data_IF_674855840875
#
_entry.id   IF_674855840875
#
_cell.length_a   1.000
_cell.length_b   1.000
_cell.length_c   1.000
_cell.angle_alpha   90.00
_cell.angle_beta   90.00
_cell.angle_gamma   90.00
#
_symmetry.space_group_name_H-M   'P 1'
#
loop_
_entity.id
_entity.type
_entity.pdbx_description
1 polymer ?
#
# COMPACT_ATOMS: atom_id res chain seq x y z
N UNK A 1 -16.11 -30.63 3.24
CA UNK A 1 -16.15 -29.61 2.37
C UNK A 1 -16.04 -28.11 2.95
N UNK A 2 -14.41 -28.26 3.69
CA UNK A 2 -14.17 -27.17 4.13
C UNK A 2 -12.77 -26.81 3.07
N UNK A 3 -12.58 -27.45 1.91
CA UNK A 3 -11.70 -27.08 1.23
C UNK A 3 -12.16 -25.75 0.00
N UNK A 4 -13.39 -25.96 -0.32
CA UNK A 4 -13.91 -24.98 -1.55
C UNK A 4 -14.10 -23.55 -0.95
N UNK A 5 -14.53 -23.41 0.29
CA UNK A 5 -14.62 -22.35 0.97
C UNK A 5 -12.92 -21.36 1.18
N UNK A 6 -12.47 -21.87 1.08
CA UNK A 6 -10.82 -21.91 1.01
C UNK A 6 -9.87 -20.69 -0.04
N UNK A 7 -10.53 -21.97 -1.37
CA UNK A 7 -10.29 -21.77 -2.23
C UNK A 7 -10.65 -20.89 -2.85
N UNK A 8 -12.09 -20.18 -2.76
CA UNK A 8 -12.51 -19.07 -2.85
C UNK A 8 -12.44 -17.68 -2.34
N UNK A 9 -11.75 -17.60 -1.19
CA UNK A 9 -11.30 -17.17 -0.33
C UNK A 9 -9.75 -16.66 -0.98
N UNK A 10 -9.43 -17.17 -1.41
CA UNK A 10 -7.95 -17.29 -2.06
C UNK A 10 -7.82 -16.90 -3.49
N UNK A 11 -9.53 -17.00 -4.53
CA UNK A 11 -9.12 -16.48 -5.81
C UNK A 11 -9.43 -14.36 -5.65
N UNK A 12 -10.69 -14.74 -4.43
CA UNK A 12 -11.08 -13.55 -4.18
C UNK A 12 -9.45 -12.35 -3.68
N UNK A 13 -8.89 -13.06 -2.92
CA UNK A 13 -7.83 -11.98 -2.49
C UNK A 13 -6.64 -12.05 -3.36
N UNK A 14 -6.56 -13.11 -4.69
CA UNK A 14 -5.98 -12.55 -5.51
C UNK A 14 -6.84 -11.62 -6.69
N UNK A 15 -7.72 -11.75 -6.73
CA UNK A 15 -8.29 -10.64 -7.51
C UNK A 15 -8.72 -9.50 -6.92
N UNK A 16 -8.27 -9.24 -5.95
CA UNK A 16 -8.26 -7.79 -5.17
C UNK A 16 -7.15 -7.25 -5.57
N UNK A 17 -5.76 -8.07 -5.11
CA UNK A 17 -4.85 -7.59 -5.27
C UNK A 17 -4.17 -7.58 -6.90
N UNK A 18 -4.82 -7.84 -7.91
CA UNK A 18 -4.65 -6.96 -9.83
C UNK A 18 -5.51 -6.39 -9.64
N UNK A 19 -7.06 -6.13 -9.26
CA UNK A 19 -7.91 -4.80 -9.27
C UNK A 19 -7.17 -3.70 -8.16
N UNK A 20 -7.10 -3.86 -6.86
CA UNK A 20 -6.31 -3.15 -6.17
C UNK A 20 -4.92 -3.14 -6.02
N UNK A 21 -4.17 -2.11 -6.55
CA UNK A 21 -2.93 -2.39 -6.49
C UNK A 21 -1.79 -1.17 -6.56
N UNK A 22 -2.71 0.07 -5.60
CA UNK A 22 -2.11 1.03 -5.85
C UNK A 22 -1.71 1.43 -4.49
N UNK A 23 -1.04 1.52 -4.16
CA UNK A 23 0.14 1.90 -2.35
C UNK A 23 -0.32 3.55 -2.69
N UNK A 24 -0.45 4.02 -1.95
CA UNK A 24 -0.41 5.43 -0.63
C UNK A 24 0.06 5.83 0.12
N UNK A 25 0.97 6.58 0.55
CA UNK A 25 1.84 6.88 1.16
C UNK A 25 1.00 8.13 2.18
N UNK A 26 1.32 8.24 3.26
CA UNK A 26 0.19 9.51 4.15
C UNK A 26 1.43 9.64 5.28
N UNK A 27 1.10 10.77 5.93
CA UNK A 27 1.77 11.84 7.33
C UNK A 27 0.87 10.99 8.49
N UNK A 28 -0.64 10.83 8.26
CA UNK A 28 -1.46 10.36 9.43
C UNK A 28 -2.24 9.09 9.15
N UNK A 29 -3.14 8.99 9.67
CA UNK A 29 -4.50 7.58 9.08
C UNK A 29 -5.64 8.31 8.10
N UNK A 30 -5.39 7.92 6.72
CA UNK A 30 -6.60 8.04 6.07
C UNK A 30 -8.18 8.03 6.81
N UNK A 31 -8.48 7.30 7.68
CA UNK A 31 -9.20 6.56 7.84
C UNK A 31 -10.03 4.92 7.45
N UNK A 32 -10.88 4.25 7.34
CA UNK A 32 -12.10 3.68 6.86
C UNK A 32 -12.59 4.19 5.62
N UNK A 33 -12.42 5.67 5.45
CA UNK A 33 -13.28 6.72 4.71
C UNK A 33 -12.32 6.63 3.46
N UNK A 34 -10.55 6.50 3.72
CA UNK A 34 -9.91 6.75 2.63
C UNK A 34 -9.99 8.49 2.26
N UNK A 35 -9.18 9.28 3.02
CA UNK A 35 -9.01 10.32 3.28
C UNK A 35 -7.85 10.79 2.57
N UNK A 36 -7.72 11.54 1.69
CA UNK A 36 -6.64 11.86 0.63
C UNK A 36 -5.78 13.44 1.44
N UNK A 37 -6.80 14.02 2.26
CA UNK A 37 -5.74 14.99 3.11
C UNK A 37 -4.76 14.51 3.58
N UNK A 38 -4.10 13.20 3.97
CA UNK A 38 -2.92 13.34 4.32
C UNK A 38 -2.13 12.16 3.90
N UNK A 39 -2.43 12.02 2.09
CA UNK A 39 -1.53 11.50 1.13
C UNK A 39 -0.43 12.59 1.28
N UNK A 40 0.26 12.26 0.80
CA UNK A 40 1.62 13.09 -0.27
C UNK A 40 0.79 13.65 -1.17
N UNK A 41 1.03 14.81 -2.01
CA UNK A 41 0.16 15.65 -2.72
C UNK A 41 1.28 15.12 -4.35
N UNK A 42 0.13 14.99 -5.00
CA UNK A 42 0.96 14.40 -6.34
C UNK A 42 1.49 15.64 -6.96
N UNK A 43 1.17 17.18 -6.90
CA UNK A 43 1.18 18.21 -7.47
C UNK A 43 2.61 18.64 -7.15
N UNK A 44 3.66 18.90 -7.93
CA UNK A 44 5.41 19.37 -7.17
C UNK A 44 6.25 18.62 -6.56
N UNK A 45 5.48 17.22 -6.17
CA UNK A 45 6.49 16.65 -4.97
C UNK A 45 7.00 15.49 -6.03
N UNK A 46 6.97 15.30 -7.56
CA UNK A 46 7.43 14.20 -7.84
C UNK A 46 6.74 12.38 -6.91
N UNK A 47 5.34 12.50 -6.55
CA UNK A 47 4.85 11.60 -6.11
C UNK A 47 3.55 10.87 -6.58
N UNK A 48 3.44 10.05 -7.15
CA UNK A 48 2.47 9.14 -7.26
C UNK A 48 1.97 7.96 -6.88
N UNK A 49 1.16 7.62 -6.51
CA UNK A 49 0.99 6.35 -6.19
C UNK A 49 1.55 5.01 -6.73
N UNK A 50 2.16 3.84 -5.72
CA UNK A 50 2.75 3.15 -6.27
C UNK A 50 1.92 2.37 -6.82
N UNK A 51 2.38 1.83 -8.15
CA UNK A 51 1.91 0.27 -8.70
C UNK A 51 2.81 -0.92 -7.84
N UNK A 52 1.76 -1.98 -7.26
CA UNK A 52 2.61 -2.96 -6.32
C UNK A 52 2.23 -4.39 -7.47
N UNK A 53 1.89 -3.91 -8.56
CA UNK A 53 1.91 -5.49 -9.39
C UNK A 53 2.80 -5.99 -9.66
N UNK A 54 2.73 -7.81 -9.29
CA UNK A 54 4.01 -8.16 -9.36
C UNK A 54 4.70 -7.85 -8.46
N UNK A 55 4.57 -7.18 -7.79
CA UNK A 55 5.27 -6.43 -6.44
C UNK A 55 5.28 -7.59 -4.93
N UNK A 56 3.86 -7.96 -4.64
CA UNK A 56 3.05 -8.42 -3.60
C UNK A 56 2.93 -9.90 -3.97
N UNK A 57 2.98 -10.68 -3.01
CA UNK A 57 3.21 -12.32 -2.69
C UNK A 57 1.22 -12.58 -3.08
N UNK A 58 1.19 -13.99 -3.90
CA UNK A 58 -0.10 -14.52 -3.60
C UNK A 58 -0.83 -14.31 -2.20
N UNK A 59 -1.88 -13.99 -2.48
CA UNK A 59 -2.93 -14.04 -0.54
C UNK A 59 -2.71 -15.14 -0.46
N UNK A 60 -2.07 -15.67 0.88
CA UNK A 60 -1.34 -16.40 1.52
C UNK A 60 -3.27 -17.09 2.62
N UNK A 61 -3.46 -18.32 2.63
CA UNK A 61 -4.91 -18.21 3.27
C UNK A 61 -4.60 -18.39 4.78
N UNK A 62 -3.13 -19.31 4.82
CA UNK A 62 -3.17 -19.27 6.28
C UNK A 62 -2.88 -18.56 6.99
N UNK A 63 -2.34 -17.39 6.75
CA UNK A 63 -1.74 -16.02 6.98
C UNK A 63 -3.14 -15.01 7.12
N UNK A 64 -3.89 -15.36 5.75
CA UNK A 64 -4.68 -14.23 5.63
C UNK A 64 -4.10 -13.00 4.76
N UNK A 65 -2.56 -13.12 4.57
CA UNK A 65 -2.29 -11.74 3.86
C UNK A 65 -1.28 -12.05 2.72
N UNK A 66 -1.19 -10.82 1.95
CA UNK A 66 -0.16 -10.73 1.15
C UNK A 66 1.01 -9.70 1.51
N UNK A 67 2.15 -10.19 1.09
CA UNK A 67 3.22 -9.28 1.16
C UNK A 67 4.04 -9.57 0.50
N UNK A 68 4.90 -7.93 0.64
CA UNK A 68 5.79 -7.22 -0.45
C UNK A 68 6.78 -8.36 -0.99
N UNK A 69 7.07 -8.42 -1.48
CA UNK A 69 8.01 -9.30 -2.10
C UNK A 69 9.42 -8.83 -2.95
N UNK A 70 9.70 -7.60 -3.36
CA UNK A 70 10.51 -6.99 -3.80
C UNK A 70 10.12 -5.57 -3.49
N UNK A 71 12.12 -4.75 -3.51
CA UNK A 71 11.83 -3.56 -2.64
C UNK A 71 11.05 -2.08 -3.35
N UNK A 72 10.32 -1.35 -2.89
CA UNK A 72 10.15 -0.27 -3.51
C UNK A 72 10.46 0.67 -3.15
N UNK A 73 10.71 1.76 -4.31
CA UNK A 73 12.04 2.53 -3.65
C UNK A 73 10.70 3.92 -4.63
N UNK A 74 11.00 5.27 -3.88
CA UNK A 74 9.90 6.70 -4.18
C UNK A 74 10.63 7.35 -4.35
N UNK A 75 10.65 8.48 -5.51
CA UNK A 75 11.60 8.88 -5.58
C UNK A 75 12.57 9.55 -6.13
N UNK A 76 13.82 10.14 -6.52
CA UNK A 76 13.72 11.67 -5.06
C UNK A 76 12.89 12.49 -4.73
N UNK A 77 12.01 12.47 -3.81
CA UNK A 77 11.27 13.93 -3.17
C UNK A 77 11.16 15.35 -4.07
N UNK A 78 10.33 15.71 -4.64
CA UNK A 78 10.66 17.10 -5.34
C UNK A 78 10.95 17.82 -4.07
N UNK A 79 9.55 17.96 -3.06
CA UNK A 79 9.45 18.82 -1.74
C UNK A 79 10.16 17.69 -1.04
N UNK A 80 9.75 18.03 0.54
CA UNK A 80 9.63 17.68 1.39
C UNK A 80 8.38 17.11 1.50
N UNK A 81 8.11 15.37 1.65
CA UNK A 81 6.81 15.15 2.15
C UNK A 81 6.52 14.82 3.61
N UNK A 82 7.08 15.10 4.01
CA UNK A 82 7.03 14.84 5.99
C UNK A 82 7.79 13.28 6.22
N UNK A 83 6.99 13.03 7.50
CA UNK A 83 7.24 11.79 8.11
C UNK A 83 6.18 11.01 7.80
N UNK A 84 5.90 10.20 6.70
CA UNK A 84 4.99 9.09 6.52
C UNK A 84 4.89 8.09 7.74
N UNK A 85 3.57 7.76 8.02
CA UNK A 85 3.80 6.93 9.05
C UNK A 85 2.70 5.91 8.83
N UNK A 86 1.58 6.17 7.35
CA UNK A 86 0.73 5.10 6.89
C UNK A 86 0.90 4.75 5.06
N UNK A 87 0.34 3.67 5.08
CA UNK A 87 -0.22 3.65 3.91
C UNK A 87 -1.23 3.02 3.53
N UNK A 88 -1.86 3.45 2.77
CA UNK A 88 -3.28 3.03 1.80
C UNK A 88 -2.78 2.17 0.37
N UNK A 89 -4.32 1.21 0.41
CA UNK A 89 -4.08 0.58 -1.06
C UNK A 89 -5.47 0.69 -1.47
N UNK A 90 -5.32 0.77 -2.94
CA UNK A 90 -6.47 1.35 -3.83
C UNK A 90 -6.42 0.91 -4.73
N UNK A 91 -7.80 1.06 -5.52
CA UNK A 91 -8.27 0.54 -6.62
C UNK A 91 -7.77 1.38 -8.09
N UNK A 92 -7.22 2.38 -7.58
CA UNK A 92 -6.78 3.57 -9.07
C UNK A 92 -5.90 4.60 -8.70
N UNK A 93 -4.78 4.95 -9.59
CA UNK A 93 -3.96 5.66 -9.45
C UNK A 93 -3.90 6.95 -8.93
N UNK A 94 -4.89 7.67 -9.02
CA UNK A 94 -5.47 8.50 -8.54
C UNK A 94 -7.01 8.38 -8.69
N UNK A 95 -6.96 9.32 -7.00
CA UNK A 95 -8.69 9.00 -6.59
C UNK A 95 -9.12 7.37 -6.56
N UNK A 96 -10.46 7.52 -7.14
CA UNK A 96 -10.72 5.83 -6.85
C UNK A 96 -11.34 5.54 -5.45
N UNK A 97 -11.64 4.33 -5.03
CA UNK A 97 -11.49 3.58 -3.65
C UNK A 97 -10.49 3.28 -2.71
N UNK A 98 -10.54 3.57 -1.28
CA UNK A 98 -9.33 3.11 -0.64
C UNK A 98 -10.24 1.47 -0.41
N UNK A 99 -8.77 0.17 -0.32
CA UNK A 99 -10.04 -0.89 0.08
C UNK A 99 -9.44 -0.82 1.68
N UNK A 100 -7.97 -0.83 1.84
CA UNK A 100 -8.01 -0.81 3.30
C UNK A 100 -6.60 0.15 3.48
N UNK A 101 -6.53 0.53 4.78
CA UNK A 101 -5.74 1.51 5.08
C UNK A 101 -4.25 0.53 6.50
N UNK A 102 -2.87 0.62 6.62
CA UNK A 102 -2.00 0.48 7.39
C UNK A 102 -0.99 1.29 7.78
N UNK A 103 -0.81 1.09 9.10
CA UNK A 103 0.58 1.94 9.65
C UNK A 103 2.03 1.18 9.40
N UNK A 104 2.51 1.92 8.55
CA UNK A 104 3.94 2.07 8.55
C UNK A 104 4.65 1.11 9.88
N UNK A 105 5.63 0.10 9.16
CA UNK A 105 6.28 -0.62 10.32
C UNK A 105 7.20 0.50 11.16
N UNK A 106 7.68 1.27 10.48
CA UNK A 106 8.59 1.80 10.61
C UNK A 106 8.06 3.61 10.22
N UNK A 107 8.25 4.46 10.69
CA UNK A 107 7.99 5.59 10.22
C UNK A 107 9.13 6.45 9.73
N UNK A 108 9.13 6.83 8.18
CA UNK A 108 9.86 7.57 7.57
C UNK A 108 9.91 8.96 7.00
N UNK A 109 11.19 9.24 7.44
CA UNK A 109 10.79 11.16 6.73
C UNK A 109 11.40 10.90 5.90
N UNK A 110 10.99 11.85 4.65
CA UNK A 110 11.08 12.16 3.32
C UNK A 110 11.34 13.49 2.78
N UNK A 111 12.38 13.97 3.10
CA UNK A 111 12.82 15.38 2.99
C UNK A 111 13.30 15.30 1.28
N UNK A 112 13.57 16.99 1.17
CA UNK A 112 13.68 16.96 -0.42
C UNK A 112 14.88 16.00 -0.71
N UNK A 113 14.84 15.59 -2.20
CA UNK A 113 16.10 14.70 -2.73
C UNK A 113 16.52 13.19 -1.73
N UNK A 114 15.29 13.17 -0.95
CA UNK A 114 15.43 11.45 -0.03
C UNK A 114 14.51 10.90 -1.41
N UNK A 115 14.44 9.43 -1.03
CA UNK A 115 14.20 8.36 -1.35
C UNK A 115 13.42 7.91 -0.26
N UNK A 116 11.54 7.40 -0.53
CA UNK A 116 11.36 6.65 0.27
C UNK A 116 11.58 5.02 0.41
N UNK A 117 11.44 4.24 1.26
CA UNK A 117 12.31 2.68 0.85
C UNK A 117 11.61 1.74 1.69
N UNK A 118 10.91 1.23 0.83
CA UNK A 118 10.05 -0.37 1.74
C UNK A 118 11.15 -1.36 1.31
N UNK A 119 11.71 -2.15 2.10
CA UNK A 119 12.32 -3.54 1.70
C UNK A 119 11.41 -4.80 1.66
N UNK A 120 11.52 -5.64 0.91
CA UNK A 120 10.98 -7.27 1.03
C UNK A 120 10.39 -7.22 2.51
N UNK A 121 9.13 -7.53 2.86
CA UNK A 121 8.22 -7.68 4.16
C UNK A 121 8.06 -6.93 4.51
N UNK A 122 8.10 -5.52 3.96
CA UNK A 122 8.17 -4.26 5.24
C UNK A 122 6.79 -4.01 5.00
N UNK A 123 5.73 -4.71 4.09
CA UNK A 123 4.52 -4.41 3.94
C UNK A 123 3.92 -5.59 3.45
N UNK A 124 2.62 -5.47 4.36
CA UNK A 124 1.49 -6.49 4.03
C UNK A 124 0.54 -5.69 3.74
N UNK A 125 -0.42 -6.18 2.90
CA UNK A 125 -2.11 -6.71 3.47
C UNK A 125 -2.79 -7.46 3.32
N UNK A 126 -4.09 -7.66 4.30
CA UNK A 126 -4.86 -8.80 4.52
C UNK A 126 -5.92 -8.69 5.60
N UNK A 127 -6.57 -9.84 5.98
CA UNK A 127 -7.48 -9.39 7.17
C UNK A 127 -6.82 -8.96 8.04
N UNK A 128 -7.41 -8.10 9.13
CA UNK A 128 -6.88 -7.35 10.45
C UNK A 128 -7.87 -8.50 11.37
N UNK A 129 -6.87 -9.14 12.67
CA UNK A 129 -7.19 -10.26 13.20
C UNK A 129 -8.12 -9.84 13.79
#
# INVERSE_FOLDING_TARGET
MSGLTLYAHKIVGDQVLTMARWMSLHIADPTDAGSDSNEVPTAGTNYSRIDLLGKMSPFDLASGRSTLLADVNVGPAAIDWGLLTWAGFWDQQDGGHMIMSGPLQTAQDTPAGKQFQLLAGQFSIGKTP
#
